data_IF_979173010322
#
_entry.id   IF_979173010322
#
_cell.length_a   1.000
_cell.length_b   1.000
_cell.length_c   1.000
_cell.angle_alpha   90.00
_cell.angle_beta   90.00
_cell.angle_gamma   90.00
#
_symmetry.space_group_name_H-M   'P 1'
#
loop_
_entity.id
_entity.type
_entity.pdbx_description
1 polymer ?
#
# COMPACT_ATOMS: atom_id res chain seq x y z
N UNK A 1 32.21 -36.92 -2.49
CA UNK A 1 32.40 -35.54 -2.56
C UNK A 1 30.95 -35.42 -2.42
N UNK A 2 30.36 -34.43 -1.75
CA UNK A 2 28.49 -34.37 -1.91
C UNK A 2 28.55 -33.01 -2.04
N UNK A 3 27.76 -32.39 -2.78
CA UNK A 3 27.33 -30.84 -2.82
C UNK A 3 26.34 -30.86 -1.97
N UNK A 4 27.02 -29.76 -0.89
CA UNK A 4 26.59 -29.15 -0.10
C UNK A 4 25.27 -28.34 -0.80
N UNK A 5 24.38 -28.37 -0.67
CA UNK A 5 22.65 -27.75 -1.10
C UNK A 5 22.75 -26.72 0.14
N UNK A 6 23.23 -25.55 -1.08
CA UNK A 6 23.14 -24.19 -0.31
C UNK A 6 21.18 -24.25 -0.19
N UNK A 7 20.64 -24.55 1.12
CA UNK A 7 18.88 -23.90 1.40
C UNK A 7 19.10 -22.76 1.51
N UNK A 8 18.49 -21.65 0.64
CA UNK A 8 18.61 -20.34 1.15
C UNK A 8 17.19 -20.00 1.71
N UNK A 9 17.31 -19.93 2.58
CA UNK A 9 16.28 -19.93 4.07
C UNK A 9 15.74 -18.46 3.17
N UNK A 10 14.43 -18.27 3.41
CA UNK A 10 13.97 -16.77 3.62
C UNK A 10 14.50 -16.24 4.43
N UNK A 11 15.51 -15.68 4.62
CA UNK A 11 15.35 -14.37 5.49
C UNK A 11 14.33 -13.89 6.31
N UNK A 12 13.93 -13.84 7.12
CA UNK A 12 13.23 -13.72 8.38
C UNK A 12 13.75 -12.28 8.82
N UNK A 13 13.72 -11.11 7.68
CA UNK A 13 14.11 -9.87 8.09
C UNK A 13 12.73 -9.46 8.68
N UNK A 14 12.51 -9.77 10.09
CA UNK A 14 12.08 -8.92 10.64
C UNK A 14 11.35 -7.63 10.43
N UNK A 15 10.55 -7.52 9.90
CA UNK A 15 9.68 -5.93 9.63
C UNK A 15 10.09 -4.91 10.18
N UNK A 16 11.12 -4.30 9.79
CA UNK A 16 11.65 -2.95 10.85
C UNK A 16 11.16 -1.91 10.72
N UNK A 17 10.17 -2.23 11.50
CA UNK A 17 9.23 -1.07 11.96
C UNK A 17 10.07 0.39 11.90
N UNK A 18 9.23 1.18 11.11
CA UNK A 18 9.92 2.59 10.66
C UNK A 18 10.09 3.10 12.13
N UNK A 19 11.15 3.48 12.98
CA UNK A 19 11.74 3.93 14.18
C UNK A 19 10.84 5.95 14.12
N UNK A 20 10.69 6.05 13.01
CA UNK A 20 10.03 7.79 13.10
C UNK A 20 8.35 7.94 12.65
N UNK A 21 8.17 8.59 12.97
CA UNK A 21 6.74 9.31 13.18
C UNK A 21 6.66 10.11 11.42
N UNK A 22 5.59 9.91 10.72
CA UNK A 22 5.43 11.09 9.54
C UNK A 22 4.15 11.95 10.35
N UNK A 23 4.04 12.81 8.90
CA UNK A 23 3.31 13.88 8.87
C UNK A 23 3.10 14.45 7.73
N UNK A 24 2.16 14.55 7.05
CA UNK A 24 1.81 15.63 5.89
C UNK A 24 0.17 15.89 5.76
N UNK A 25 -0.01 16.85 4.71
CA UNK A 25 -1.43 17.18 4.61
C UNK A 25 -1.60 15.62 3.24
N UNK A 26 -3.19 15.19 3.69
CA UNK A 26 -3.66 13.87 3.10
C UNK A 26 -4.35 14.23 2.29
N UNK A 27 -4.98 15.80 2.13
CA UNK A 27 -6.01 16.42 0.86
C UNK A 27 -5.20 16.74 0.15
N UNK A 28 -5.30 17.39 -1.29
CA UNK A 28 -4.83 17.85 -2.50
C UNK A 28 -4.61 19.04 -1.79
N UNK A 29 -3.40 19.83 -2.40
CA UNK A 29 -2.90 21.51 -2.13
C UNK A 29 -4.16 22.06 -2.62
N UNK A 30 -4.68 23.33 -1.90
CA UNK A 30 -5.78 24.23 -2.51
C UNK A 30 -6.17 25.24 -1.52
N UNK A 31 -7.62 25.52 -1.69
CA UNK A 31 -8.65 25.84 -0.76
C UNK A 31 -9.32 25.25 -0.86
N UNK A 32 -10.23 24.69 0.10
CA UNK A 32 -10.92 23.51 0.15
C UNK A 32 -12.15 23.82 1.76
N UNK A 33 -13.34 23.76 1.54
CA UNK A 33 -13.71 23.54 3.36
C UNK A 33 -13.13 22.28 4.10
N UNK A 34 -12.77 21.30 3.95
CA UNK A 34 -12.12 20.58 4.85
C UNK A 34 -10.34 20.17 4.04
N UNK A 35 -9.55 20.29 5.26
CA UNK A 35 -8.25 19.82 4.87
C UNK A 35 -7.56 18.56 5.94
N UNK A 36 -7.45 17.61 5.56
CA UNK A 36 -6.72 16.62 6.31
C UNK A 36 -5.53 16.64 6.67
N UNK A 37 -4.99 16.56 7.84
CA UNK A 37 -3.45 15.95 8.25
C UNK A 37 -3.16 14.94 9.15
N UNK A 38 -2.83 14.33 8.26
CA UNK A 38 -2.48 12.57 8.88
C UNK A 38 -0.79 12.57 9.23
N UNK A 39 -0.95 11.98 10.59
CA UNK A 39 0.11 11.66 11.18
C UNK A 39 0.56 10.03 11.26
N UNK A 40 1.54 9.24 11.10
CA UNK A 40 1.35 8.06 10.99
C UNK A 40 2.99 7.45 11.91
N UNK A 41 2.84 6.28 12.91
CA UNK A 41 4.22 6.00 13.53
C UNK A 41 3.96 6.58 14.85
N UNK A 42 5.06 5.65 15.88
CA UNK A 42 4.85 5.64 17.35
C UNK A 42 4.97 6.62 17.83
N UNK A 43 4.38 8.15 17.36
CA UNK A 43 4.29 9.41 18.27
C UNK A 43 3.04 9.89 18.15
N UNK A 44 2.23 9.15 17.26
CA UNK A 44 0.91 9.90 16.73
C UNK A 44 0.32 9.88 18.12
N UNK A 45 -0.20 9.28 19.31
CA UNK A 45 -0.64 9.03 20.75
C UNK A 45 -0.06 10.54 21.23
N UNK A 46 1.41 10.98 21.13
CA UNK A 46 2.01 11.53 21.61
C UNK A 46 1.56 12.70 21.12
N UNK A 47 1.34 13.05 19.66
CA UNK A 47 0.54 14.64 19.04
C UNK A 47 -0.73 14.50 19.23
N UNK A 48 -1.29 13.35 19.56
CA UNK A 48 -2.93 13.90 19.63
C UNK A 48 -2.97 14.31 21.34
N UNK A 49 -2.66 14.18 22.00
CA UNK A 49 -2.07 14.57 23.59
C UNK A 49 -1.89 16.11 23.56
N UNK A 50 -0.52 16.51 22.88
CA UNK A 50 0.05 17.68 22.61
C UNK A 50 -0.92 18.77 21.81
N UNK A 51 -1.24 18.03 21.02
CA UNK A 51 -2.52 19.19 19.91
C UNK A 51 -3.95 19.02 20.42
N UNK A 52 -4.41 18.09 20.68
CA UNK A 52 -5.89 17.93 21.42
C UNK A 52 -5.59 18.00 22.51
N UNK A 53 -5.26 18.10 23.52
CA UNK A 53 -5.15 18.10 25.03
C UNK A 53 -5.51 17.02 25.48
N UNK A 54 -5.88 15.88 25.03
CA UNK A 54 -6.31 14.63 25.35
C UNK A 54 -5.97 13.29 24.19
N UNK A 55 -5.81 12.01 24.62
CA UNK A 55 -6.13 11.11 23.14
C UNK A 55 -7.54 10.80 22.84
N UNK A 56 -7.88 10.83 21.67
CA UNK A 56 -9.01 10.58 21.69
C UNK A 56 -9.30 9.05 21.67
N UNK A 57 -10.85 8.91 21.50
CA UNK A 57 -11.19 7.17 21.70
C UNK A 57 -10.84 6.59 20.15
N UNK A 58 -9.93 5.37 19.66
CA UNK A 58 -9.62 4.77 18.89
C UNK A 58 -11.04 4.53 18.19
N UNK A 59 -10.70 4.69 16.52
CA UNK A 59 -11.88 4.58 15.96
C UNK A 59 -13.28 5.32 15.52
N UNK A 60 -13.06 6.51 16.70
CA UNK A 60 -14.20 7.57 17.45
C UNK A 60 -13.75 8.79 17.12
N UNK A 61 -14.88 9.21 16.11
CA UNK A 61 -15.10 10.67 15.81
C UNK A 61 -15.44 12.01 16.83
N UNK A 62 -14.31 12.54 17.15
CA UNK A 62 -14.28 13.88 18.64
C UNK A 62 -13.85 14.75 17.61
N UNK A 63 -14.49 15.82 17.72
CA UNK A 63 -14.64 17.07 17.38
C UNK A 63 -14.03 18.12 18.83
N UNK A 64 -13.10 18.09 18.50
CA UNK A 64 -11.90 18.91 19.30
C UNK A 64 -11.01 20.51 18.71
N UNK A 65 -10.49 21.02 19.47
CA UNK A 65 -9.92 22.05 18.98
C UNK A 65 -8.31 21.53 18.45
N UNK A 66 -7.68 22.21 17.97
CA UNK A 66 -6.38 21.55 17.74
C UNK A 66 -5.36 22.94 17.69
N UNK A 67 -4.75 22.74 18.65
CA UNK A 67 -3.60 23.90 19.73
C UNK A 67 -2.56 24.29 19.65
N UNK A 68 -2.23 25.54 19.52
CA UNK A 68 -0.73 25.75 19.32
C UNK A 68 0.02 25.27 20.51
N UNK A 69 1.14 25.64 21.02
CA UNK A 69 2.43 25.61 21.71
C UNK A 69 1.73 26.52 22.90
N UNK A 70 1.02 27.49 22.93
CA UNK A 70 0.30 28.91 24.34
C UNK A 70 -0.92 28.26 24.40
N UNK A 71 -1.46 26.69 23.96
CA UNK A 71 -2.54 26.11 24.09
C UNK A 71 -3.93 26.99 23.36
N UNK A 72 -3.60 28.32 22.95
CA UNK A 72 -4.83 28.55 21.66
C UNK A 72 -5.54 27.66 20.73
N UNK A 73 -6.46 27.84 20.09
CA UNK A 73 -7.35 27.06 18.71
C UNK A 73 -6.38 27.30 18.12
N UNK A 74 -5.73 26.61 17.15
CA UNK A 74 -5.47 26.98 15.60
C UNK A 74 -6.39 26.77 14.81
N UNK A 75 -7.26 25.94 15.08
CA UNK A 75 -7.92 25.31 14.28
C UNK A 75 -9.38 24.78 15.39
N UNK A 76 -10.30 23.88 14.76
CA UNK A 76 -11.66 22.74 15.72
C UNK A 76 -12.08 21.93 14.20
N UNK A 77 -12.15 20.79 14.64
CA UNK A 77 -12.06 19.57 13.57
C UNK A 77 -12.33 18.22 14.31
N UNK A 78 -12.68 17.52 13.48
CA UNK A 78 -12.77 16.04 14.19
C UNK A 78 -11.31 15.48 14.09
N UNK A 79 -11.08 14.61 14.92
CA UNK A 79 -9.65 13.90 15.37
C UNK A 79 -10.66 12.36 15.32
N UNK A 80 -9.65 11.94 14.53
CA UNK A 80 -9.45 10.12 14.22
C UNK A 80 -8.36 9.75 14.65
N UNK A 81 -8.10 8.62 15.65
CA UNK A 81 -7.15 7.44 15.92
C UNK A 81 -7.59 6.56 15.54
N UNK A 82 -6.66 5.85 14.94
CA UNK A 82 -6.06 4.36 14.66
C UNK A 82 -5.02 3.64 15.20
N UNK A 83 -5.22 3.08 15.74
CA UNK A 83 -4.42 1.96 16.45
C UNK A 83 -3.64 0.59 15.63
N UNK A 84 -2.33 0.45 15.60
CA UNK A 84 -2.01 -0.47 15.17
C UNK A 84 -2.22 -2.22 15.28
N UNK A 85 -2.55 -2.64 14.54
CA UNK A 85 -2.22 -2.49 13.30
C UNK A 85 -3.73 -2.66 11.86
N UNK A 86 -4.85 -1.89 13.19
CA UNK A 86 -5.82 -1.97 12.30
C UNK A 86 -5.68 -0.01 11.79
N UNK A 87 -4.75 0.13 11.20
CA UNK A 87 -4.84 1.49 10.09
C UNK A 87 -4.64 1.09 8.88
N UNK A 88 -4.70 2.86 7.76
CA UNK A 88 -4.39 2.54 6.66
C UNK A 88 -2.75 2.18 6.22
N UNK A 89 -1.59 2.44 7.36
CA UNK A 89 -0.33 2.17 7.20
C UNK A 89 0.36 0.99 8.11
N UNK A 90 -0.49 0.34 9.02
CA UNK A 90 -0.66 -0.44 9.56
C UNK A 90 0.39 -0.44 10.78
N UNK A 91 0.49 1.40 11.29
CA UNK A 91 1.01 2.06 12.33
C UNK A 91 -0.13 2.41 13.10
N UNK A 92 0.70 3.35 14.31
CA UNK A 92 -0.80 4.22 14.53
C UNK A 92 -0.78 5.37 13.79
N UNK A 93 -2.04 5.55 13.94
CA UNK A 93 -2.56 6.81 12.68
C UNK A 93 -3.03 7.41 13.43
N UNK A 94 -3.11 8.86 13.19
CA UNK A 94 -3.76 9.86 14.00
C UNK A 94 -4.18 11.13 12.46
N UNK A 95 -5.56 11.46 12.33
CA UNK A 95 -6.15 12.02 11.35
C UNK A 95 -7.17 13.46 12.50
N UNK A 96 -6.14 14.82 11.61
CA UNK A 96 -7.04 15.83 12.21
C UNK A 96 -7.44 16.52 10.93
N UNK A 97 -8.99 16.43 10.72
CA UNK A 97 -9.69 17.33 9.83
C UNK A 97 -10.13 18.35 10.12
N UNK A 98 -9.47 19.47 9.83
CA UNK A 98 -10.02 20.69 9.51
C UNK A 98 -10.52 21.27 8.99
N UNK A 99 -10.54 22.91 8.74
CA UNK A 99 -10.66 24.11 7.54
C UNK A 99 -9.42 23.90 6.50
N UNK A 100 -9.91 23.38 5.55
CA UNK A 100 -9.32 23.36 4.28
C UNK A 100 -8.15 24.51 4.07
N UNK A 101 -7.56 25.35 4.54
CA UNK A 101 -6.67 26.94 4.24
C UNK A 101 -5.72 26.44 3.78
N UNK A 102 -4.83 26.53 3.22
CA UNK A 102 -3.35 26.38 2.92
C UNK A 102 -2.47 26.96 4.00
N UNK A 103 -2.62 27.74 5.11
CA UNK A 103 -2.43 28.88 6.34
C UNK A 103 -2.33 27.91 7.56
N UNK A 104 -3.81 27.45 7.61
CA UNK A 104 -4.10 26.67 8.80
C UNK A 104 -3.39 25.27 8.70
N UNK A 105 -3.59 24.65 7.53
CA UNK A 105 -2.78 23.12 7.26
C UNK A 105 -0.96 23.33 7.92
N UNK A 106 -0.72 24.17 7.26
CA UNK A 106 0.59 24.87 6.98
C UNK A 106 1.07 24.65 8.92
N UNK A 107 -0.05 25.80 9.07
CA UNK A 107 0.60 26.00 10.99
C UNK A 107 0.36 25.07 11.44
N UNK A 108 -1.05 23.61 11.54
CA UNK A 108 -0.92 22.70 12.45
C UNK A 108 0.55 21.73 12.13
N UNK A 109 0.71 21.62 10.68
CA UNK A 109 2.16 20.92 10.14
C UNK A 109 3.08 21.43 10.60
N UNK A 110 3.83 22.62 11.23
CA UNK A 110 4.24 23.20 11.73
C UNK A 110 4.51 23.06 13.37
N UNK A 111 3.30 23.18 13.63
CA UNK A 111 3.24 22.78 15.10
C UNK A 111 3.74 21.65 15.93
N UNK A 112 3.49 20.14 14.60
CA UNK A 112 3.21 19.01 14.90
C UNK A 112 4.59 18.27 14.57
N UNK A 113 5.25 19.16 13.64
CA UNK A 113 6.75 19.13 13.25
C UNK A 113 7.87 19.52 14.58
N UNK A 114 7.33 20.44 15.16
CA UNK A 114 7.96 20.92 16.29
C UNK A 114 8.17 19.69 17.83
N UNK A 115 7.48 18.78 17.51
CA UNK A 115 7.23 17.43 18.07
C UNK A 115 8.53 16.40 17.89
N UNK A 116 9.69 16.30 18.57
CA UNK A 116 10.48 15.58 18.15
C UNK A 116 10.83 13.55 17.87
N UNK A 117 11.45 13.34 17.39
CA UNK A 117 10.77 12.03 16.34
C UNK A 117 9.85 12.38 15.48
N UNK A 118 9.33 13.31 14.67
CA UNK A 118 8.22 13.46 13.98
C UNK A 118 9.06 14.42 12.59
N UNK A 119 9.11 13.95 11.35
CA UNK A 119 9.45 14.71 10.22
C UNK A 119 8.41 14.63 9.03
N UNK A 120 8.57 15.42 8.03
CA UNK A 120 7.70 15.87 6.96
C UNK A 120 7.76 13.71 6.19
N UNK A 121 6.39 13.86 5.94
CA UNK A 121 6.38 12.05 4.64
C UNK A 121 6.92 13.17 3.83
N UNK A 122 7.70 12.10 2.83
CA UNK A 122 7.85 12.11 1.50
C UNK A 122 6.77 11.58 0.63
N UNK A 123 6.60 12.12 -0.62
CA UNK A 123 5.28 11.39 -1.50
C UNK A 123 5.61 9.90 -1.75
N UNK A 124 3.88 9.63 -1.57
CA UNK A 124 3.59 8.53 -1.31
C UNK A 124 4.20 7.80 -0.18
N UNK A 125 5.00 8.11 0.91
CA UNK A 125 5.07 7.31 1.95
C UNK A 125 4.41 6.39 3.01
N UNK A 126 3.43 7.00 3.12
CA UNK A 126 2.34 6.44 3.20
C UNK A 126 1.45 5.07 3.09
N UNK A 127 1.83 4.97 1.60
CA UNK A 127 0.96 3.66 0.82
C UNK A 127 2.41 2.91 0.78
N UNK A 128 3.53 3.44 0.66
CA UNK A 128 5.09 2.57 1.19
C UNK A 128 5.23 2.16 2.18
N UNK A 129 4.68 2.66 3.71
CA UNK A 129 4.51 1.64 5.02
C UNK A 129 3.18 0.64 4.75
N UNK A 130 2.09 1.23 4.31
CA UNK A 130 0.95 0.34 4.17
C UNK A 130 1.79 -0.92 3.53
N UNK A 131 2.20 -0.78 2.19
CA UNK A 131 3.08 -1.98 1.43
C UNK A 131 3.84 -2.92 2.63
N UNK A 132 4.90 -2.20 3.01
CA UNK A 132 5.92 -2.34 4.15
C UNK A 132 5.03 -3.51 4.86
N UNK A 133 4.27 -2.52 5.90
CA UNK A 133 3.36 -3.64 7.31
C UNK A 133 2.67 -4.56 6.53
N UNK A 134 2.59 -4.96 4.81
CA UNK A 134 1.68 -6.03 4.54
C UNK A 134 0.18 -5.60 4.95
N UNK A 135 0.02 -4.29 4.86
CA UNK A 135 -1.09 -3.57 4.54
C UNK A 135 -2.38 -3.63 3.18
N UNK A 136 -1.31 -3.49 2.20
CA UNK A 136 -1.32 -3.86 0.40
C UNK A 136 -0.26 -4.58 -0.03
N UNK A 137 -0.67 -4.82 -1.07
CA UNK A 137 0.41 -5.92 -2.48
C UNK A 137 0.92 -4.44 -3.22
N UNK A 138 1.98 -4.87 -3.58
CA UNK A 138 2.40 -3.80 -4.19
C UNK A 138 1.54 -2.87 -6.06
N UNK A 139 0.54 -4.21 -6.61
CA UNK A 139 -0.47 -3.61 -7.28
C UNK A 139 -1.35 -2.79 -6.95
N UNK A 140 -2.06 -2.87 -5.71
CA UNK A 140 -2.89 -2.29 -4.47
C UNK A 140 -2.01 -0.69 -4.27
N UNK A 141 -0.56 -0.68 -3.95
CA UNK A 141 0.14 0.41 -3.70
C UNK A 141 0.02 0.99 -4.85
N UNK A 142 0.32 0.50 -6.29
CA UNK A 142 0.09 1.64 -7.23
C UNK A 142 -1.21 1.83 -7.71
N UNK A 143 -2.32 1.13 -7.95
CA UNK A 143 -3.58 1.25 -7.40
C UNK A 143 -4.09 2.47 -6.97
N UNK A 144 -3.99 2.75 -6.20
CA UNK A 144 -3.87 3.74 -5.01
C UNK A 144 -3.52 5.93 -5.95
N UNK A 145 -2.21 5.30 -6.45
CA UNK A 145 -1.56 6.37 -7.45
C UNK A 145 -2.80 6.76 -8.19
N UNK A 146 -2.99 5.40 -8.93
CA UNK A 146 -3.85 5.30 -10.42
C UNK A 146 -5.19 5.73 -10.06
N UNK A 147 -5.44 5.60 -9.21
CA UNK A 147 -7.34 5.90 -9.22
C UNK A 147 -6.83 7.40 -8.57
N UNK A 148 -6.01 8.28 -8.00
CA UNK A 148 -5.92 10.05 -7.82
C UNK A 148 -5.72 10.05 -9.10
N UNK A 149 -4.82 9.71 -9.71
CA UNK A 149 -4.40 10.27 -11.34
C UNK A 149 -5.46 9.96 -12.55
N UNK A 150 -6.64 9.36 -12.06
CA UNK A 150 -7.66 8.63 -13.23
C UNK A 150 -8.23 10.15 -13.97
N UNK A 151 -7.57 10.21 -15.15
CA UNK A 151 -8.67 11.00 -16.02
C UNK A 151 -10.16 10.72 -16.69
N UNK A 152 -10.23 9.37 -16.53
CA UNK A 152 -11.84 9.11 -17.13
C UNK A 152 -11.83 7.66 -15.93
N UNK A 153 -13.41 8.14 -16.19
CA UNK A 153 -14.12 7.00 -15.44
C UNK A 153 -13.61 5.78 -15.54
N UNK A 154 -13.26 4.63 -16.88
CA UNK A 154 -12.94 3.89 -17.15
C UNK A 154 -11.36 3.48 -16.17
N UNK A 155 -10.61 4.40 -16.54
CA UNK A 155 -9.61 4.92 -15.78
C UNK A 155 -9.52 4.24 -13.98
N UNK A 156 -10.70 5.32 -13.77
CA UNK A 156 -10.86 4.95 -12.11
C UNK A 156 -11.65 3.51 -11.26
N UNK A 157 -12.54 3.16 -12.85
CA UNK A 157 -12.78 1.55 -12.69
C UNK A 157 -11.86 0.50 -12.34
N UNK A 158 -10.92 0.82 -13.60
CA UNK A 158 -10.06 -0.32 -13.67
C UNK A 158 -8.80 -0.29 -12.11
N UNK A 159 -8.35 0.79 -11.80
CA UNK A 159 -7.62 1.27 -10.94
C UNK A 159 -8.45 0.64 -9.96
N UNK A 160 -9.74 0.90 -9.06
CA UNK A 160 -10.69 0.90 -8.08
C UNK A 160 -10.46 -1.19 -7.29
N UNK A 161 -10.46 -1.91 -9.59
CA UNK A 161 -10.45 -2.99 -9.73
C UNK A 161 -9.12 -3.59 -9.30
N UNK A 162 -7.87 -3.02 -9.18
CA UNK A 162 -6.54 -3.55 -8.86
C UNK A 162 -6.51 -3.45 -7.77
N UNK A 163 -6.89 -2.64 -6.50
CA UNK A 163 -7.04 -2.13 -5.40
C UNK A 163 -7.52 -2.86 -4.63
N UNK A 164 -8.91 -3.70 -5.05
CA UNK A 164 -9.94 -4.50 -4.77
C UNK A 164 -9.19 -6.06 -4.83
N UNK A 165 -7.52 -6.05 -5.13
CA UNK A 165 -7.19 -7.26 -5.61
C UNK A 165 -7.53 -8.18 -6.27
N UNK A 166 -7.82 -7.84 -7.40
CA UNK A 166 -8.47 -8.77 -9.09
C UNK A 166 -7.08 -9.09 -8.94
N UNK A 167 -6.53 -8.32 -9.46
CA UNK A 167 -5.19 -8.20 -10.68
C UNK A 167 -4.22 -9.24 -9.79
N UNK A 168 -3.92 -8.91 -8.60
CA UNK A 168 -2.85 -9.58 -7.62
C UNK A 168 -3.38 -11.03 -7.18
N UNK A 169 -4.39 -11.57 -6.80
CA UNK A 169 -5.44 -12.67 -7.25
C UNK A 169 -5.13 -13.51 -9.02
N UNK A 170 -5.14 -13.14 -9.63
CA UNK A 170 -4.85 -13.38 -10.88
C UNK A 170 -3.44 -13.64 -10.75
N UNK A 171 -2.32 -12.83 -10.14
CA UNK A 171 -0.84 -13.41 -10.27
C UNK A 171 -0.98 -14.16 -9.47
N UNK A 172 -1.54 -14.65 -8.05
CA UNK A 172 -1.19 -15.40 -7.17
C UNK A 172 -1.76 -16.52 -7.45
N UNK A 173 -3.11 -17.05 -8.73
CA UNK A 173 -3.19 -18.31 -8.62
C UNK A 173 -2.04 -18.57 -10.23
N UNK A 174 -1.49 -18.06 -10.55
CA UNK A 174 -0.51 -18.30 -11.56
C UNK A 174 0.93 -18.84 -10.59
N UNK A 175 1.35 -17.80 -9.68
CA UNK A 175 2.58 -18.52 -8.91
C UNK A 175 1.83 -19.66 -8.04
N UNK A 176 0.43 -19.77 -7.62
CA UNK A 176 0.35 -21.08 -7.03
C UNK A 176 0.21 -22.33 -7.90
N UNK A 177 -0.19 -21.81 -9.17
CA UNK A 177 0.01 -23.00 -10.58
C UNK A 177 1.74 -24.03 -10.65
N UNK A 178 2.28 -23.07 -10.73
CA UNK A 178 3.81 -22.74 -11.10
C UNK A 178 4.86 -23.92 -9.89
N UNK A 179 3.75 -23.24 -8.39
CA UNK A 179 4.59 -24.15 -7.69
C UNK A 179 4.10 -25.23 -7.75
N UNK A 180 2.75 -25.44 -7.54
CA UNK A 180 2.72 -27.49 -8.25
C UNK A 180 2.93 -27.92 -9.11
N UNK A 181 3.43 -27.71 -10.20
CA UNK A 181 4.42 -27.90 -11.27
C UNK A 181 6.08 -27.99 -10.61
N UNK A 182 6.25 -26.77 -10.38
CA UNK A 182 7.20 -26.99 -9.61
C UNK A 182 7.69 -28.46 -8.96
N UNK A 183 6.86 -28.41 -7.93
CA UNK A 183 6.92 -29.47 -6.95
C UNK A 183 6.32 -31.01 -7.11
N UNK A 184 5.53 -31.21 -8.56
CA UNK A 184 5.35 -31.97 -9.17
C UNK A 184 6.72 -32.66 -9.80
N UNK A 185 7.17 -31.81 -10.90
CA UNK A 185 8.69 -32.33 -11.15
C UNK A 185 9.79 -32.54 -10.69
N UNK A 186 10.07 -31.80 -9.07
CA UNK A 186 11.05 -32.25 -7.85
C UNK A 186 10.48 -33.43 -7.63
N UNK A 187 9.34 -34.18 -6.92
CA UNK A 187 9.42 -35.36 -6.46
C UNK A 187 9.38 -36.51 -7.86
N UNK A 188 9.18 -36.11 -9.06
CA UNK A 188 9.61 -37.06 -9.84
C UNK A 188 11.19 -37.05 -10.22
N UNK A 189 12.11 -36.38 -9.95
CA UNK A 189 13.31 -36.30 -9.71
C UNK A 189 13.86 -37.24 -8.49
N UNK A 190 13.01 -36.77 -7.44
CA UNK A 190 13.88 -37.07 -6.49
C UNK A 190 13.27 -38.83 -5.99
N UNK A 191 12.51 -38.73 -6.71
CA UNK A 191 11.92 -40.71 -6.93
C UNK A 191 11.86 -41.36 -7.92
N UNK A 192 12.94 -41.70 -8.58
CA UNK A 192 12.70 -41.80 -10.27
C UNK A 192 12.79 -43.84 -10.04
N UNK A 193 12.81 -44.51 -8.63
CA UNK A 193 12.53 -45.69 -8.83
C UNK A 193 11.01 -46.05 -9.07
N UNK A 194 10.09 -45.05 -8.57
CA UNK A 194 8.62 -45.33 -9.29
C UNK A 194 8.49 -45.57 -10.01
N UNK A 195 7.48 -46.81 -10.83
CA UNK A 195 6.91 -47.21 -12.12
C UNK A 195 6.34 -46.13 -12.92
N UNK A 196 6.07 -44.95 -12.38
CA UNK A 196 5.35 -44.11 -13.09
C UNK A 196 6.43 -43.14 -13.99
N UNK A 197 6.02 -42.97 -14.97
CA UNK A 197 7.29 -42.07 -16.02
C UNK A 197 6.60 -40.58 -15.86
N UNK A 198 6.53 -39.79 -14.93
CA UNK A 198 6.11 -38.65 -14.47
C UNK A 198 5.97 -37.66 -15.48
N UNK A 199 7.20 -37.90 -17.14
CA UNK A 199 7.85 -36.69 -17.72
C UNK A 199 7.07 -37.41 -18.85
N UNK A 200 6.56 -38.81 -19.27
CA UNK A 200 6.42 -39.54 -20.24
C UNK A 200 4.45 -39.32 -20.51
N UNK A 201 3.70 -38.93 -19.20
CA UNK A 201 2.24 -39.06 -19.31
C UNK A 201 1.77 -37.99 -19.87
N UNK A 202 2.67 -36.87 -20.31
CA UNK A 202 2.50 -35.47 -21.07
C UNK A 202 1.33 -34.33 -20.02
N UNK A 203 1.42 -34.81 -18.55
CA UNK A 203 1.14 -33.85 -18.15
C UNK A 203 2.48 -32.66 -17.73
N UNK A 204 3.09 -32.60 -17.27
CA UNK A 204 3.90 -31.74 -17.11
C UNK A 204 3.96 -30.99 -18.75
N UNK A 205 3.96 -31.21 -19.86
CA UNK A 205 3.85 -30.46 -20.86
C UNK A 205 2.29 -29.84 -20.87
N UNK A 206 1.34 -30.22 -20.52
CA UNK A 206 0.05 -29.93 -20.27
C UNK A 206 0.06 -28.94 -19.25
N UNK A 207 0.58 -29.25 -17.92
CA UNK A 207 0.11 -28.47 -17.12
C UNK A 207 1.27 -26.75 -17.54
N UNK A 208 2.37 -26.75 -17.75
CA UNK A 208 3.04 -25.88 -18.46
C UNK A 208 2.54 -25.20 -19.38
N UNK A 209 2.25 -25.80 -20.77
CA UNK A 209 0.97 -25.09 -21.80
C UNK A 209 -0.12 -23.80 -21.02
N UNK A 210 -0.63 -24.82 -20.13
CA UNK A 210 -1.84 -24.34 -19.32
C UNK A 210 -1.91 -22.72 -18.50
N UNK A 211 -0.39 -22.81 -18.12
CA UNK A 211 0.47 -21.64 -17.01
C UNK A 211 0.87 -20.67 -17.71
N UNK A 212 1.32 -21.57 -19.11
CA UNK A 212 1.83 -19.76 -19.95
C UNK A 212 0.48 -19.07 -20.57
N UNK A 213 -0.88 -20.10 -21.12
CA UNK A 213 -2.00 -19.46 -21.41
C UNK A 213 -2.25 -18.26 -20.43
N UNK A 214 -2.25 -18.81 -19.04
CA UNK A 214 -2.54 -18.02 -17.92
C UNK A 214 -1.52 -16.52 -17.66
N UNK A 215 -0.50 -16.82 -18.05
CA UNK A 215 0.73 -15.67 -18.16
C UNK A 215 0.03 -14.99 -19.09
N UNK A 216 0.10 -15.27 -20.21
CA UNK A 216 -0.09 -14.45 -21.64
C UNK A 216 -1.59 -13.51 -21.56
N UNK A 217 -2.76 -14.38 -20.21
CA UNK A 217 -3.77 -12.86 -20.16
C UNK A 217 -3.61 -12.25 -18.93
N UNK A 218 -2.98 -12.53 -18.14
CA UNK A 218 -2.64 -11.66 -17.20
C UNK A 218 -1.60 -10.56 -17.76
N UNK A 219 -0.72 -10.86 -18.88
CA UNK A 219 -0.11 -10.00 -19.45
C UNK A 219 -0.94 -8.80 -20.23
N UNK A 220 -2.13 -9.46 -21.20
CA UNK A 220 -2.62 -8.86 -21.62
C UNK A 220 -3.52 -8.10 -20.89
N UNK A 221 -4.01 -8.40 -19.95
CA UNK A 221 -5.09 -7.01 -18.71
C UNK A 221 -3.76 -6.26 -18.15
N UNK A 222 -2.33 -6.45 -17.88
CA UNK A 222 -1.30 -5.82 -17.14
C UNK A 222 -0.96 -4.39 -18.50
N UNK A 223 -1.54 -4.87 -19.55
CA UNK A 223 -0.77 -3.94 -20.99
C UNK A 223 -2.02 -3.14 -21.24
N UNK A 224 -3.34 -3.78 -21.17
CA UNK A 224 -4.71 -2.66 -20.87
C UNK A 224 -4.56 -2.10 -19.73
N UNK A 225 -4.44 -2.35 -18.97
CA UNK A 225 -4.55 -0.99 -17.87
C UNK A 225 -3.48 -0.06 -17.84
N UNK A 226 -2.14 -0.56 -18.22
CA UNK A 226 -1.22 0.38 -18.76
C UNK A 226 -1.40 1.50 -19.36
N UNK A 227 -2.22 0.94 -20.82
CA UNK A 227 -3.06 2.23 -21.68
C UNK A 227 -4.03 2.70 -21.14
N UNK A 228 -4.81 1.95 -20.37
CA UNK A 228 -6.08 2.96 -19.92
C UNK A 228 -5.07 4.01 -18.58
N UNK A 229 -4.33 4.51 -18.48
CA UNK A 229 -3.31 4.80 -17.22
C UNK A 229 -2.45 5.75 -18.08
N UNK A 230 -1.80 5.58 -19.04
CA UNK A 230 -0.94 6.73 -19.62
C UNK A 230 -1.46 7.33 -20.75
N UNK A 231 -3.04 6.66 -20.90
CA UNK A 231 -3.80 7.43 -22.33
C UNK A 231 -2.73 7.15 -23.61
N UNK A 232 -3.53 7.72 -24.67
CA UNK A 232 -2.98 7.50 -26.10
C UNK A 232 -2.42 9.28 -26.49
N UNK A 233 -1.20 9.33 -26.62
CA UNK A 233 -0.21 10.13 -27.12
C UNK A 233 -0.91 10.66 -28.71
N UNK A 234 -1.61 10.99 -29.25
CA UNK A 234 -2.37 11.81 -30.48
C UNK A 234 -1.08 12.99 -30.69
N UNK A 235 -0.47 13.02 -31.66
CA UNK A 235 -0.30 14.15 -32.75
C UNK A 235 -0.75 14.17 -33.83
N UNK A 236 -0.84 15.08 -33.99
CA UNK A 236 -1.68 15.79 -35.21
C UNK A 236 -0.40 16.26 -35.97
N UNK A 237 0.00 16.05 -37.01
CA UNK A 237 1.14 16.58 -38.03
C UNK A 237 0.30 17.18 -39.32
N UNK A 238 0.05 18.68 -39.13
CA UNK A 238 -0.31 19.32 -40.27
C UNK A 238 0.61 19.76 -41.51
#
# INVERSE_FOLDING_TARGET
MSPTLLLIQPTSESSKMTTDTIVAQATAPGRGGVGIVRVSGPAAERVAEIVLGKLPRVRYAEYLPFRDEQGQALDQGIALLFKAPNSFTGEDVLELQGHGGPVILDMLIRRILQIDGIRPARPGEFSERAFINDKLDLAQAEAIADLIEASSEQAARSAMHSLQGQFSGKVQQLVESLTRLRIYVEAAIDFPDEEIDFLSDGKVAGDLYAIMSELDDVRGEAKQGALLREGMKVVIAG
#
